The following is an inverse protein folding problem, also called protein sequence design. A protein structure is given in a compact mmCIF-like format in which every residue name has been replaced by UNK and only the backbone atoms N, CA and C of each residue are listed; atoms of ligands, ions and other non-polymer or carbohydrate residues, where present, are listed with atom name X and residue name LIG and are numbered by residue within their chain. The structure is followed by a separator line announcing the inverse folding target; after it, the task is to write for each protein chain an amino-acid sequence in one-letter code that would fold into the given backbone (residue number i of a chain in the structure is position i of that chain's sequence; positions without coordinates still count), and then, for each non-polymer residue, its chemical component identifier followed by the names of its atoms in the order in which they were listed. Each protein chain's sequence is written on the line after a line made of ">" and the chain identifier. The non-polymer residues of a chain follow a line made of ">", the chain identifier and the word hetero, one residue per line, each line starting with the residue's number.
data_IF_188541711919
#
_entry.id   IF_188541711919
#
_cell.length_a   1.000
_cell.length_b   1.000
_cell.length_c   1.000
_cell.angle_alpha   90.00
_cell.angle_beta   90.00
_cell.angle_gamma   90.00
#
_symmetry.space_group_name_H-M   'P 1'
#
loop_
_entity.id
_entity.type
_entity.pdbx_description
1 polymer ?
#
# COMPACT_ATOMS: atom_id res chain seq x y z
N UNK A 1 -15.50 18.81 -0.62
CA UNK A 1 -14.37 18.24 -1.23
C UNK A 1 -13.32 19.14 -0.56
N UNK A 2 -12.54 18.64 0.24
CA UNK A 2 -11.26 19.33 1.08
C UNK A 2 -10.27 19.60 0.09
N UNK A 3 -10.65 20.80 -0.05
CA UNK A 3 -9.62 21.32 -0.81
C UNK A 3 -8.67 22.66 0.07
N UNK A 4 -8.79 22.69 1.35
CA UNK A 4 -8.40 23.56 2.20
C UNK A 4 -7.30 24.10 2.29
N UNK A 5 -6.25 23.20 1.86
CA UNK A 5 -4.74 23.12 2.02
C UNK A 5 -3.78 23.37 1.25
N UNK A 6 -4.75 23.78 -0.51
CA UNK A 6 -4.11 23.72 -1.49
C UNK A 6 -3.43 25.00 -1.88
N UNK A 7 -3.00 25.80 -0.73
CA UNK A 7 -2.74 27.32 -0.84
C UNK A 7 -1.30 27.10 -1.64
N UNK A 8 -1.01 27.39 -2.66
CA UNK A 8 0.50 27.53 -3.38
C UNK A 8 0.74 26.59 -4.30
N UNK A 9 -0.44 25.45 -4.98
CA UNK A 9 -0.14 24.25 -5.73
C UNK A 9 -1.28 24.51 -6.84
N UNK A 10 -2.25 25.88 -6.96
CA UNK A 10 -3.10 25.86 -7.70
C UNK A 10 -2.27 26.94 -8.76
N UNK A 11 -1.88 26.28 -9.96
CA UNK A 11 -1.69 27.01 -11.08
C UNK A 11 -2.48 28.32 -11.78
N UNK A 12 -1.77 29.65 -11.69
CA UNK A 12 -1.83 30.01 -12.53
C UNK A 12 -2.49 30.25 -13.93
N UNK A 13 -3.82 30.07 -14.53
CA UNK A 13 -3.61 30.00 -15.97
C UNK A 13 -2.79 30.58 -16.77
N UNK A 14 -1.91 29.68 -17.28
CA UNK A 14 -0.37 29.75 -17.91
C UNK A 14 -0.90 29.04 -19.51
N UNK A 15 -1.42 29.97 -20.31
CA UNK A 15 -1.14 30.01 -21.73
C UNK A 15 0.08 30.29 -21.99
N UNK A 16 0.78 28.51 -22.40
CA UNK A 16 1.78 28.38 -23.72
C UNK A 16 1.72 26.69 -24.42
N UNK A 17 1.63 27.33 -25.56
CA UNK A 17 1.47 25.35 -26.30
C UNK A 17 3.03 24.58 -26.51
N UNK A 18 2.97 23.87 -25.41
CA UNK A 18 4.03 22.64 -25.34
C UNK A 18 3.56 21.67 -25.11
N UNK A 19 2.37 20.79 -25.05
CA UNK A 19 1.31 20.74 -24.03
C UNK A 19 1.14 19.46 -23.41
N UNK A 20 1.58 18.54 -24.20
CA UNK A 20 1.45 17.10 -23.94
C UNK A 20 1.48 16.47 -22.90
N UNK A 21 3.57 16.04 -22.83
CA UNK A 21 3.82 15.36 -21.96
C UNK A 21 4.01 16.20 -20.67
N UNK A 22 4.45 17.10 -20.59
CA UNK A 22 4.45 18.32 -19.27
C UNK A 22 3.10 18.26 -18.69
N UNK A 23 2.04 18.22 -19.23
CA UNK A 23 0.52 18.23 -18.16
C UNK A 23 0.35 16.87 -18.17
N UNK A 24 0.47 16.16 -18.60
CA UNK A 24 0.29 14.30 -17.49
C UNK A 24 0.58 14.48 -16.79
N UNK A 25 2.34 14.64 -16.28
CA UNK A 25 3.10 14.86 -14.88
C UNK A 25 2.28 16.10 -14.31
N UNK A 26 2.17 17.04 -14.61
CA UNK A 26 1.20 17.99 -13.76
C UNK A 26 0.33 17.91 -13.01
N UNK A 27 -0.97 17.09 -14.27
CA UNK A 27 -2.23 16.50 -13.03
C UNK A 27 -2.06 15.23 -12.60
N UNK A 28 -0.47 14.09 -12.55
CA UNK A 28 -0.70 13.38 -11.59
C UNK A 28 -0.28 14.00 -10.50
N UNK A 29 0.85 14.42 -10.60
CA UNK A 29 1.38 15.80 -9.38
C UNK A 29 -0.01 16.26 -8.40
N UNK A 30 -0.37 16.88 -9.28
CA UNK A 30 -1.82 17.56 -8.53
C UNK A 30 -3.12 16.65 -8.04
N UNK A 31 -3.08 15.63 -8.80
CA UNK A 31 -3.81 14.32 -8.20
C UNK A 31 -3.23 13.87 -6.75
N UNK A 32 -2.40 13.66 -6.53
CA UNK A 32 -1.61 13.05 -5.23
C UNK A 32 -1.46 14.49 -4.35
N UNK A 33 -0.95 15.53 -4.47
CA UNK A 33 -1.42 16.64 -3.95
C UNK A 33 -3.09 16.63 -3.35
N UNK A 34 -3.64 16.65 -3.87
CA UNK A 34 -5.19 16.50 -3.72
C UNK A 34 -5.75 15.35 -2.67
N UNK A 35 -5.17 14.15 -3.21
CA UNK A 35 -5.66 13.18 -2.62
C UNK A 35 -4.59 13.16 -0.55
N UNK A 36 -3.25 13.73 -0.73
CA UNK A 36 -2.75 14.05 0.39
C UNK A 36 -3.32 15.04 0.91
N UNK A 37 -3.82 15.75 0.66
CA UNK A 37 -4.75 17.39 1.72
C UNK A 37 -5.78 16.79 1.58
N UNK A 38 -6.75 16.10 0.79
CA UNK A 38 -7.66 15.00 1.46
C UNK A 38 -7.87 14.46 2.71
N UNK A 39 -6.88 13.60 3.18
CA UNK A 39 -6.30 12.81 3.77
C UNK A 39 -5.94 13.32 5.51
N UNK A 40 -4.75 14.12 4.69
CA UNK A 40 -4.62 14.57 6.16
C UNK A 40 -5.06 15.56 6.63
N UNK A 41 -5.59 16.46 6.19
CA UNK A 41 -6.69 17.74 6.54
C UNK A 41 -7.97 17.02 7.24
N UNK A 42 -8.01 15.77 6.60
CA UNK A 42 -8.99 14.78 7.89
C UNK A 42 -8.62 14.68 9.42
N UNK A 43 -7.53 14.18 9.14
CA UNK A 43 -6.43 14.27 10.39
C UNK A 43 -6.69 15.05 11.10
N UNK A 44 -6.13 16.38 10.48
CA UNK A 44 -6.00 17.89 10.94
C UNK A 44 -7.04 18.21 12.02
N UNK A 45 -8.06 17.81 11.03
CA UNK A 45 -10.17 18.57 11.60
C UNK A 45 -10.79 17.52 12.62
N UNK A 46 -10.28 16.02 12.00
CA UNK A 46 -11.19 14.86 13.10
C UNK A 46 -11.08 15.27 14.31
N UNK A 47 -11.57 14.49 15.30
CA UNK A 47 -11.40 14.15 16.44
C UNK A 47 -9.43 13.23 16.40
N UNK A 48 -8.36 14.09 16.90
CA UNK A 48 -7.18 13.30 16.75
C UNK A 48 -6.97 12.53 17.65
N UNK A 49 -8.10 12.24 18.95
CA UNK A 49 -7.09 10.93 19.57
C UNK A 49 -8.15 10.26 19.16
N UNK A 50 -8.80 10.32 18.28
CA UNK A 50 -9.87 8.60 17.32
C UNK A 50 -9.16 8.41 15.96
N UNK A 51 -8.89 9.74 15.43
CA UNK A 51 -8.48 9.32 14.03
C UNK A 51 -6.82 9.51 13.80
N UNK A 52 -5.93 10.53 14.53
CA UNK A 52 -4.98 10.81 14.00
C UNK A 52 -3.85 9.50 14.85
N UNK A 53 -4.34 9.62 16.18
CA UNK A 53 -3.49 9.04 17.27
C UNK A 53 -3.64 7.50 16.95
N UNK A 54 -4.89 6.86 16.82
CA UNK A 54 -5.17 5.45 16.08
C UNK A 54 -4.44 4.77 14.78
N UNK A 55 -4.51 5.69 14.17
CA UNK A 55 -3.62 5.64 12.77
C UNK A 55 -2.23 5.41 12.70
N UNK A 56 -1.86 6.49 13.65
CA UNK A 56 -0.07 6.47 13.89
C UNK A 56 -0.12 5.31 14.90
N UNK A 57 -0.75 4.86 15.37
CA UNK A 57 -0.76 3.73 16.40
C UNK A 57 -0.39 2.35 15.48
N UNK A 58 -1.14 2.17 14.11
CA UNK A 58 -1.41 1.26 13.13
C UNK A 58 0.37 1.36 12.88
N UNK A 59 0.83 2.12 12.47
CA UNK A 59 2.54 2.68 11.88
C UNK A 59 3.50 2.08 12.80
N UNK A 60 2.87 1.71 14.50
CA UNK A 60 4.36 1.39 15.47
C UNK A 60 4.73 2.36 16.03
N UNK A 61 3.82 3.51 15.98
CA UNK A 61 4.20 5.14 16.65
C UNK A 61 3.37 5.04 18.02
N UNK A 62 4.05 5.71 18.92
CA UNK A 62 2.99 6.04 19.94
C UNK A 62 3.15 7.27 20.86
N UNK A 63 1.94 7.63 20.28
CA UNK A 63 1.74 8.60 20.84
C UNK A 63 0.82 9.19 21.74
N UNK A 64 0.57 9.84 23.14
CA UNK A 64 -0.90 10.22 23.99
C UNK A 64 -1.71 11.11 23.68
N UNK A 65 -2.90 11.22 24.11
CA UNK A 65 -3.85 11.34 23.09
C UNK A 65 -3.64 13.52 23.64
N UNK A 66 -2.67 13.78 24.35
CA UNK A 66 -2.56 15.23 24.73
C UNK A 66 -1.39 15.70 23.26
N UNK A 67 -0.28 14.95 22.61
CA UNK A 67 0.33 15.13 21.53
C UNK A 67 -0.41 14.61 20.67
N UNK A 68 -1.40 14.16 20.04
CA UNK A 68 -2.13 14.07 19.53
C UNK A 68 -3.41 15.37 18.97
N UNK A 69 -3.98 15.84 20.11
CA UNK A 69 -4.48 17.00 19.59
C UNK A 69 -3.30 18.15 19.63
N UNK A 70 -2.36 17.98 20.30
CA UNK A 70 -0.77 19.10 20.24
C UNK A 70 -0.21 19.24 18.38
N UNK A 71 -0.95 18.00 18.05
CA UNK A 71 -0.16 18.04 16.17
C UNK A 71 -0.10 18.85 15.66
N UNK A 72 0.89 19.43 15.36
CA UNK A 72 1.17 20.45 14.08
C UNK A 72 1.40 19.66 12.60
N UNK A 73 0.41 20.49 12.02
CA UNK A 73 0.76 20.04 10.79
C UNK A 73 1.23 20.79 9.53
N UNK A 74 2.39 20.72 8.66
CA UNK A 74 2.84 21.90 7.67
C UNK A 74 2.92 20.94 6.20
N UNK A 75 1.80 21.71 5.27
CA UNK A 75 1.61 21.05 4.39
C UNK A 75 3.28 22.03 3.45
N UNK A 76 3.52 21.15 2.47
CA UNK A 76 4.55 21.88 1.83
C UNK A 76 5.39 22.62 2.11
N UNK A 77 6.10 22.47 3.29
CA UNK A 77 6.59 23.39 3.36
C UNK A 77 7.83 23.30 2.68
N UNK A 78 8.91 24.32 3.09
CA UNK A 78 10.12 24.12 1.92
C UNK A 78 11.29 24.37 2.61
N UNK A 79 12.17 23.69 2.34
CA UNK A 79 13.83 23.68 3.18
C UNK A 79 14.38 24.70 2.18
N UNK A 80 15.96 24.88 2.58
CA UNK A 80 16.30 25.44 2.11
C UNK A 80 16.96 25.10 0.65
N UNK A 81 17.25 23.88 0.59
CA UNK A 81 17.66 23.29 -0.34
C UNK A 81 16.63 23.15 -1.86
N UNK A 82 15.56 24.08 -1.67
CA UNK A 82 14.17 23.87 -1.95
C UNK A 82 13.13 22.57 -2.49
N UNK A 83 14.00 21.31 -1.12
CA UNK A 83 13.36 20.36 -1.57
C UNK A 83 11.95 20.80 -0.62
N UNK A 84 10.55 20.37 -0.96
CA UNK A 84 9.14 20.17 -0.71
C UNK A 84 8.58 19.03 0.01
N UNK A 85 8.69 18.37 0.51
CA UNK A 85 7.63 17.55 1.08
C UNK A 85 6.47 17.54 1.17
N UNK A 86 5.47 16.56 1.12
CA UNK A 86 4.41 16.92 1.08
C UNK A 86 3.41 17.36 1.96
N UNK A 87 4.24 16.76 3.53
CA UNK A 87 3.42 16.91 4.53
C UNK A 87 4.69 16.81 5.52
N UNK A 88 4.71 17.66 6.75
CA UNK A 88 4.97 17.53 7.80
C UNK A 88 4.54 17.44 9.23
N UNK A 89 4.35 16.38 9.68
CA UNK A 89 3.68 16.51 11.38
C UNK A 89 4.80 16.50 12.42
N UNK A 90 4.57 17.51 13.30
CA UNK A 90 5.37 17.31 14.50
C UNK A 90 3.88 17.04 15.66
N UNK A 91 4.73 16.09 16.40
CA UNK A 91 3.56 15.36 17.20
C UNK A 91 4.31 14.77 18.27
N UNK A 92 4.45 15.39 19.68
CA UNK A 92 5.13 14.49 20.57
C UNK A 92 6.29 14.34 20.73
N UNK A 93 7.13 13.54 20.40
CA UNK A 93 8.80 13.79 20.70
C UNK A 93 9.37 12.64 18.55
N UNK A 94 8.24 13.08 18.18
CA UNK A 94 8.37 12.83 16.79
C UNK A 94 8.30 14.09 15.61
N UNK A 95 9.17 14.49 14.35
CA UNK A 95 9.20 14.83 13.32
C UNK A 95 8.54 13.74 11.91
N UNK A 96 7.92 14.04 11.71
CA UNK A 96 7.38 13.01 10.82
C UNK A 96 7.07 13.69 9.11
N UNK A 97 7.69 13.31 8.71
CA UNK A 97 7.96 13.69 7.07
C UNK A 97 6.91 13.02 6.30
N UNK A 98 6.00 13.19 5.50
CA UNK A 98 5.20 12.07 4.49
C UNK A 98 5.54 12.70 3.47
N UNK A 99 5.80 11.77 2.41
CA UNK A 99 5.84 11.68 0.81
C UNK A 99 5.43 10.50 0.64
N UNK A 100 4.30 11.09 -0.25
CA UNK A 100 2.78 10.61 -0.66
C UNK A 100 3.07 10.25 -1.95
N UNK A 101 2.82 8.78 -2.59
CA UNK A 101 2.49 9.14 -4.09
C UNK A 101 1.45 7.85 -4.93
N UNK A 102 0.58 8.17 -5.54
CA UNK A 102 -0.53 8.08 -6.23
C UNK A 102 -0.58 6.81 -7.75
N UNK A 103 0.18 7.87 -8.54
CA UNK A 103 0.69 6.98 -9.48
C UNK A 103 1.78 7.33 -9.95
N UNK A 104 2.76 7.89 -9.47
CA UNK A 104 3.99 8.06 -9.69
C UNK A 104 4.85 7.38 -8.78
N UNK A 105 6.32 7.33 -9.20
CA UNK A 105 7.17 6.73 -8.54
C UNK A 105 8.27 7.66 -8.00
N UNK A 106 8.95 7.71 -7.20
CA UNK A 106 9.60 8.41 -6.21
C UNK A 106 10.92 8.76 -6.93
N UNK A 107 11.44 10.24 -6.97
CA UNK A 107 12.40 10.37 -8.51
C UNK A 107 13.71 9.73 -7.68
N UNK A 108 14.06 9.09 -8.62
CA UNK A 108 15.41 8.39 -8.80
C UNK A 108 16.80 9.54 -8.80
N UNK A 109 17.61 8.92 -8.75
CA UNK A 109 19.00 9.70 -8.91
C UNK A 109 19.63 9.79 -10.00
N UNK A 110 20.08 11.09 -10.67
CA UNK A 110 20.21 11.46 -12.05
C UNK A 110 21.75 12.05 -11.73
N UNK A 111 22.62 12.29 -12.57
CA UNK A 111 24.10 12.83 -12.80
C UNK A 111 24.12 13.97 -12.13
N UNK A 112 23.10 14.85 -11.51
CA UNK A 112 22.81 16.38 -11.23
C UNK A 112 22.54 16.27 -9.96
N UNK A 113 21.52 15.11 -9.62
CA UNK A 113 20.38 15.63 -8.17
C UNK A 113 20.72 14.28 -7.50
N UNK A 114 20.51 14.06 -5.99
CA UNK A 114 20.42 12.71 -5.82
C UNK A 114 19.01 12.24 -5.77
N UNK A 115 18.70 11.19 -5.37
CA UNK A 115 17.66 10.73 -5.64
C UNK A 115 16.44 11.67 -4.35
N UNK A 116 15.09 11.47 -4.54
CA UNK A 116 14.40 12.26 -3.80
C UNK A 116 14.34 11.92 -2.64
N UNK A 117 14.23 10.43 -1.69
CA UNK A 117 13.91 10.30 -0.58
C UNK A 117 15.18 10.62 0.38
N UNK A 118 16.24 10.63 -0.59
CA UNK A 118 17.37 10.66 0.37
C UNK A 118 17.83 11.92 0.56
N UNK A 119 16.94 13.43 -0.17
CA UNK A 119 17.35 14.61 -0.23
C UNK A 119 15.69 14.79 1.03
N UNK A 120 15.17 14.34 1.10
CA UNK A 120 14.03 14.18 1.96
C UNK A 120 14.02 13.75 3.67
N UNK A 121 15.41 12.54 3.51
CA UNK A 121 15.58 12.27 4.41
C UNK A 121 16.76 12.98 5.15
N UNK A 122 17.73 13.55 4.69
CA UNK A 122 18.89 14.53 5.12
C UNK A 122 18.08 16.12 5.67
N UNK A 123 17.77 16.65 4.49
CA UNK A 123 17.01 17.59 5.27
C UNK A 123 15.82 17.57 6.10
N UNK A 124 15.14 16.83 6.23
CA UNK A 124 13.79 16.17 7.02
C UNK A 124 14.49 16.06 8.80
N UNK A 125 15.51 15.23 8.70
CA UNK A 125 16.82 14.85 9.44
C UNK A 125 17.59 15.90 10.44
N UNK A 126 18.15 17.02 9.34
CA UNK A 126 18.49 18.41 10.25
C UNK A 126 17.63 19.12 10.63
N UNK A 127 16.03 18.88 10.38
CA UNK A 127 15.05 19.83 10.88
C UNK A 127 14.70 19.50 12.04
N UNK A 128 14.54 18.21 12.23
CA UNK A 128 14.43 17.33 13.03
C UNK A 128 15.53 17.59 13.88
N UNK A 129 16.77 17.45 14.02
CA UNK A 129 17.74 17.81 15.57
C UNK A 129 17.50 19.40 15.61
N UNK A 130 16.97 20.51 14.90
CA UNK A 130 16.66 21.78 15.37
C UNK A 130 15.35 21.98 16.21
N UNK A 131 14.49 21.02 15.94
CA UNK A 131 13.32 20.71 16.64
C UNK A 131 13.31 19.92 17.95
N UNK A 132 14.73 19.06 18.08
CA UNK A 132 15.14 18.05 18.98
C UNK A 132 13.72 16.90 19.45
N UNK A 133 13.53 16.51 17.99
CA UNK A 133 12.84 15.57 17.52
C UNK A 133 13.49 14.41 17.07
N UNK A 134 12.76 12.90 16.97
CA UNK A 134 12.85 11.93 16.30
C UNK A 134 12.43 11.45 15.07
N UNK A 135 13.65 11.93 13.90
CA UNK A 135 13.05 11.96 12.36
C UNK A 135 12.42 10.48 12.31
N UNK A 136 11.46 10.47 10.99
CA UNK A 136 10.65 9.59 10.32
C UNK A 136 10.30 9.89 8.99
N UNK A 137 10.63 9.18 8.13
CA UNK A 137 10.01 9.48 6.69
C UNK A 137 8.80 8.16 6.52
N UNK A 138 7.63 8.84 6.46
CA UNK A 138 6.49 7.69 6.11
C UNK A 138 6.31 7.87 4.75
N UNK A 139 6.41 6.93 4.45
CA UNK A 139 6.09 6.45 2.50
C UNK A 139 5.39 6.13 2.00
N UNK A 140 4.21 6.89 1.31
CA UNK A 140 2.45 6.00 1.48
C UNK A 140 2.38 6.24 -0.36
N UNK A 141 2.12 4.34 -0.60
CA UNK A 141 2.13 4.65 -1.91
C UNK A 141 0.42 3.73 -2.65
N UNK A 142 0.32 3.75 -3.66
CA UNK A 142 -1.16 3.11 -3.81
C UNK A 142 -0.94 1.54 -3.91
N UNK A 143 0.45 1.25 -3.68
CA UNK A 143 0.74 -0.16 -4.12
C UNK A 143 0.10 -0.88 -2.71
N UNK A 144 -0.48 -2.16 -3.14
CA UNK A 144 -0.98 -2.91 -2.02
C UNK A 144 -0.06 -3.78 -1.18
N UNK A 145 1.10 -3.91 -2.08
CA UNK A 145 1.83 -4.56 -1.04
C UNK A 145 3.58 -3.97 -1.25
N UNK A 146 4.64 -3.87 -0.27
CA UNK A 146 5.87 -3.33 -0.44
C UNK A 146 6.38 -3.64 -1.70
N UNK A 147 6.87 -2.70 -2.45
CA UNK A 147 7.78 -2.66 -3.19
C UNK A 147 9.15 -2.68 -3.28
N UNK A 148 10.29 -2.93 -2.86
CA UNK A 148 11.35 -3.47 -2.80
C UNK A 148 12.25 -2.26 -3.72
N UNK A 149 11.52 -2.38 -5.04
CA UNK A 149 12.26 -1.36 -6.03
C UNK A 149 12.20 -0.04 -5.84
N UNK A 150 11.22 0.41 -5.02
CA UNK A 150 10.90 1.53 -5.21
C UNK A 150 12.00 2.44 -4.20
N UNK A 151 12.29 1.76 -3.28
CA UNK A 151 13.05 1.80 -1.95
C UNK A 151 14.93 1.81 -2.76
N UNK A 152 15.43 1.01 -3.79
CA UNK A 152 16.28 0.45 -3.91
C UNK A 152 17.75 1.91 -4.47
N UNK A 153 17.04 2.60 -4.43
CA UNK A 153 17.78 4.28 -4.25
C UNK A 153 18.33 4.45 -2.82
N UNK A 154 17.46 4.13 -1.84
CA UNK A 154 17.89 4.21 -0.35
C UNK A 154 18.99 3.65 0.00
N UNK A 155 19.79 3.75 0.50
CA UNK A 155 20.68 3.26 1.17
C UNK A 155 20.47 2.22 2.47
N UNK A 156 20.82 1.35 2.84
CA UNK A 156 20.88 0.47 3.78
C UNK A 156 20.73 1.46 5.83
N UNK A 157 21.59 2.31 5.52
CA UNK A 157 21.68 3.44 6.79
C UNK A 157 20.42 4.05 6.83
N UNK A 158 19.82 4.74 6.03
CA UNK A 158 18.55 5.26 5.62
C UNK A 158 17.01 4.73 5.97
N UNK A 159 17.33 3.55 5.70
CA UNK A 159 16.14 2.60 5.84
C UNK A 159 15.52 2.58 6.88
N UNK A 160 16.34 2.67 8.24
CA UNK A 160 15.54 2.62 9.26
C UNK A 160 14.66 3.94 9.78
N UNK A 161 14.81 4.92 8.80
CA UNK A 161 14.15 6.47 9.13
C UNK A 161 13.00 6.11 8.47
N UNK A 162 12.34 4.70 7.15
CA UNK A 162 11.76 4.93 6.60
C UNK A 162 10.40 3.87 7.01
N UNK A 163 9.16 4.39 7.09
CA UNK A 163 8.14 3.83 7.37
C UNK A 163 7.48 3.93 6.44
N UNK A 164 6.91 2.37 5.77
CA UNK A 164 6.09 2.27 4.61
C UNK A 164 4.60 2.16 5.02
N UNK A 165 3.95 2.61 4.35
CA UNK A 165 2.01 2.28 4.48
C UNK A 165 1.80 2.16 2.92
N UNK A 166 0.30 1.94 2.44
CA UNK A 166 -0.40 2.46 1.56
C UNK A 166 -1.38 2.86 1.77
N UNK A 167 -2.23 3.57 0.86
CA UNK A 167 -3.93 4.40 0.96
C UNK A 167 -4.84 3.34 0.87
N UNK A 168 -5.02 1.84 0.83
CA UNK A 168 -5.68 0.99 1.09
C UNK A 168 -5.67 0.88 2.64
N UNK A 169 -4.66 1.13 3.71
CA UNK A 169 -4.55 0.51 5.04
C UNK A 169 -5.23 1.87 5.31
N UNK A 170 -4.92 3.49 5.37
CA UNK A 170 -6.08 4.57 5.52
C UNK A 170 -7.12 3.79 5.55
N UNK A 171 -7.71 3.79 4.10
CA UNK A 171 -9.02 3.12 3.81
C UNK A 171 -9.43 2.08 4.93
N UNK A 172 -9.00 1.44 4.58
CA UNK A 172 -9.32 -0.31 6.06
C UNK A 172 -9.45 0.48 7.37
N UNK A 173 -8.51 1.35 8.08
CA UNK A 173 -8.39 1.93 9.60
C UNK A 173 -9.96 2.85 9.36
N UNK A 174 -10.10 3.41 8.47
CA UNK A 174 -11.17 4.70 8.08
C UNK A 174 -12.79 3.40 8.56
N UNK A 175 -12.77 2.02 7.70
CA UNK A 175 -13.96 0.79 7.78
C UNK A 175 -13.76 0.44 9.41
N UNK A 176 -12.57 0.28 9.71
CA UNK A 176 -12.80 -0.47 11.16
C UNK A 176 -13.30 0.45 12.34
N UNK A 177 -13.24 1.75 12.34
CA UNK A 177 -13.77 2.88 12.85
C UNK A 177 -14.78 2.80 12.88
N UNK A 178 -15.30 2.95 11.66
CA UNK A 178 -16.76 3.31 11.67
C UNK A 178 -17.61 2.04 11.45
N UNK A 179 -17.48 0.68 11.72
CA UNK A 179 -17.78 -0.68 11.82
C UNK A 179 -17.87 -0.93 13.51
N UNK A 180 -16.61 -0.01 14.33
CA UNK A 180 -16.64 -0.06 15.68
C UNK A 180 -17.74 0.09 16.26
N UNK A 181 -17.78 -0.21 17.79
CA UNK A 181 -18.99 -0.23 18.94
C UNK A 181 -18.47 1.80 19.54
N UNK A 182 -17.50 2.39 18.82
CA UNK A 182 -17.12 3.34 19.28
C UNK A 182 -18.77 4.55 18.83
N UNK A 183 -18.73 5.11 19.65
CA UNK A 183 -19.80 5.95 19.76
C UNK A 183 -19.51 7.70 19.55
N UNK A 184 -18.65 7.63 18.29
CA UNK A 184 -19.02 9.04 17.53
C UNK A 184 -20.15 9.76 17.23
N UNK A 185 -19.85 11.12 17.61
CA UNK A 185 -20.39 11.67 17.23
C UNK A 185 -21.18 12.03 16.08
N UNK A 186 -22.29 12.12 15.34
CA UNK A 186 -22.82 12.48 14.13
C UNK A 186 -21.92 13.07 12.29
N UNK A 187 -21.38 14.30 13.59
CA UNK A 187 -20.65 14.86 12.40
C UNK A 187 -19.17 14.01 12.00
N UNK A 188 -18.27 13.44 13.08
CA UNK A 188 -17.61 12.63 12.69
C UNK A 188 -17.50 11.77 12.29
N UNK A 189 -18.71 11.00 12.40
CA UNK A 189 -19.40 9.85 11.60
C UNK A 189 -19.25 10.16 10.19
N UNK A 190 -19.99 11.21 10.02
CA UNK A 190 -20.14 11.68 8.35
C UNK A 190 -19.07 12.04 7.44
N UNK A 191 -17.75 12.58 8.85
CA UNK A 191 -16.80 13.02 7.92
C UNK A 191 -15.49 11.77 7.58
N UNK A 192 -15.63 10.95 8.54
CA UNK A 192 -15.18 9.11 8.08
C UNK A 192 -15.47 8.87 7.32
N UNK A 193 -17.14 8.58 6.81
CA UNK A 193 -17.62 7.99 5.98
C UNK A 193 -17.33 8.97 4.78
N UNK A 194 -17.26 10.02 4.71
CA UNK A 194 -17.22 10.46 3.06
C UNK A 194 -15.58 10.52 2.85
N UNK A 195 -14.79 11.05 3.65
CA UNK A 195 -13.29 10.21 3.02
C UNK A 195 -13.20 9.21 2.91
N UNK A 196 -13.83 7.79 3.62
CA UNK A 196 -13.90 6.82 3.36
C UNK A 196 -14.33 6.26 2.18
N UNK A 197 -15.41 7.03 1.30
CA UNK A 197 -16.21 6.85 0.54
C UNK A 197 -15.41 7.31 -0.91
N UNK A 198 -14.63 8.31 -0.80
CA UNK A 198 -13.63 9.24 -1.45
C UNK A 198 -12.66 8.15 -1.74
N UNK A 199 -12.01 7.14 -0.88
CA UNK A 199 -10.87 6.36 -1.42
C UNK A 199 -11.88 5.33 -1.93
N UNK A 200 -12.58 4.96 -1.62
CA UNK A 200 -13.55 3.59 -2.45
C UNK A 200 -13.53 3.92 -3.32
N UNK A 201 -14.18 5.08 -3.95
CA UNK A 201 -14.32 5.82 -5.59
C UNK A 201 -13.11 5.73 -6.07
N UNK A 202 -11.92 6.03 -5.59
CA UNK A 202 -11.03 6.38 -6.37
C UNK A 202 -10.33 4.57 -6.08
N UNK A 203 -10.29 3.67 -5.68
CA UNK A 203 -9.98 2.37 -6.07
C UNK A 203 -9.04 2.07 -4.99
N UNK A 204 -9.31 2.69 -3.65
CA UNK A 204 -8.08 2.64 -2.67
C UNK A 204 -8.68 1.88 -1.36
N UNK A 205 -9.80 1.28 -1.64
CA UNK A 205 -10.28 0.51 -0.88
C UNK A 205 -9.15 -0.78 -0.42
N UNK A 206 -9.43 -1.34 0.75
CA UNK A 206 -8.93 -3.08 0.88
C UNK A 206 -9.35 -3.66 0.60
N UNK A 207 -8.76 -4.90 0.23
CA UNK A 207 -9.44 -6.07 0.00
C UNK A 207 -10.21 -6.40 1.08
N UNK A 208 -11.95 -6.68 0.71
CA UNK A 208 -12.88 -7.07 1.56
C UNK A 208 -12.94 -8.67 2.20
N UNK A 209 -11.93 -9.53 1.77
CA UNK A 209 -12.01 -10.90 1.70
C UNK A 209 -13.14 -11.29 0.67
N UNK A 210 -13.22 -12.69 0.95
CA UNK A 210 -14.06 -13.64 -0.03
C UNK A 210 -15.64 -13.30 0.94
N UNK A 211 -16.02 -12.89 2.06
CA UNK A 211 -16.87 -12.85 2.72
C UNK A 211 -17.95 -11.84 1.84
N UNK A 212 -17.36 -11.10 1.10
CA UNK A 212 -18.21 -10.03 0.30
C UNK A 212 -19.09 -11.24 -0.27
N UNK A 213 -18.68 -12.10 -1.24
CA UNK A 213 -19.02 -13.23 -1.80
C UNK A 213 -20.24 -13.77 -1.90
N UNK A 214 -20.34 -13.85 -0.32
CA UNK A 214 -21.32 -14.22 -0.08
C UNK A 214 -22.29 -13.75 0.63
N UNK A 215 -22.41 -11.80 0.17
CA UNK A 215 -23.38 -11.09 0.44
C UNK A 215 -24.06 -10.85 -1.26
N UNK A 216 -23.68 -10.96 -2.42
CA UNK A 216 -23.61 -11.08 -3.30
C UNK A 216 -24.59 -12.20 -3.76
N UNK A 217 -25.70 -12.72 -2.72
CA UNK A 217 -26.86 -13.52 -3.69
C UNK A 217 -26.48 -13.94 -5.30
N UNK A 218 -26.27 -12.83 -6.46
CA UNK A 218 -26.54 -12.99 -8.04
C UNK A 218 -25.28 -13.25 -8.14
N UNK A 219 -24.11 -13.34 -7.53
CA UNK A 219 -23.21 -13.85 -8.09
C UNK A 219 -22.91 -15.82 -7.43
N UNK A 220 -23.90 -16.05 -5.92
CA UNK A 220 -23.80 -17.20 -5.79
C UNK A 220 -24.48 -17.99 -6.66
N UNK A 221 -25.80 -17.16 -7.44
CA UNK A 221 -26.45 -18.04 -8.60
C UNK A 221 -25.50 -17.56 -10.18
N UNK A 222 -24.36 -16.94 -10.04
CA UNK A 222 -23.72 -16.98 -11.59
C UNK A 222 -22.14 -17.69 -11.69
N UNK A 223 -21.96 -17.98 -10.28
CA UNK A 223 -20.95 -18.80 -10.31
C UNK A 223 -20.93 -19.95 -11.39
N UNK A 224 -22.00 -20.58 -11.64
CA UNK A 224 -21.85 -21.72 -12.82
C UNK A 224 -21.41 -21.44 -14.23
N UNK A 225 -22.03 -19.65 -14.29
CA UNK A 225 -21.71 -18.82 -15.39
C UNK A 225 -20.10 -18.22 -15.60
N UNK A 226 -19.74 -17.89 -14.91
CA UNK A 226 -18.34 -16.56 -14.36
C UNK A 226 -17.18 -17.77 -14.70
N UNK A 227 -17.59 -18.65 -13.74
CA UNK A 227 -16.36 -20.21 -13.56
C UNK A 227 -16.73 -21.64 -14.66
N UNK A 228 -15.97 -21.34 -16.07
CA UNK A 228 -15.90 -22.46 -16.88
C UNK A 228 -16.37 -23.36 -15.74
N UNK A 229 -17.69 -23.95 -15.85
CA UNK A 229 -17.76 -25.64 -15.78
C UNK A 229 -17.36 -26.33 -15.93
N UNK A 230 -16.00 -26.91 -15.44
CA UNK A 230 -15.44 -28.21 -15.72
C UNK A 230 -16.31 -29.33 -16.30
N UNK A 231 -17.09 -29.37 -16.04
CA UNK A 231 -17.76 -30.49 -16.24
C UNK A 231 -18.38 -30.56 -17.71
N UNK A 232 -18.55 -29.55 -18.66
CA UNK A 232 -18.64 -29.49 -19.50
C UNK A 232 -17.51 -29.14 -20.38
N UNK A 233 -16.54 -28.79 -20.17
CA UNK A 233 -15.89 -28.91 -21.15
C UNK A 233 -15.01 -30.18 -21.98
N UNK A 234 -15.13 -30.52 -23.21
CA UNK A 234 -14.58 -31.15 -24.18
C UNK A 234 -13.02 -31.68 -23.79
N UNK A 235 -12.65 -30.52 -23.63
CA UNK A 235 -11.00 -31.29 -23.31
C UNK A 235 -10.59 -30.97 -21.55
N UNK A 236 -11.68 -32.17 -20.91
CA UNK A 236 -11.71 -32.32 -19.72
C UNK A 236 -10.38 -32.44 -19.11
N UNK A 237 -9.76 -33.23 -20.13
CA UNK A 237 -8.22 -34.44 -19.73
C UNK A 237 -7.50 -33.14 -19.22
N UNK A 238 -7.11 -31.90 -20.14
CA UNK A 238 -6.20 -31.13 -19.39
C UNK A 238 -6.10 -30.25 -17.96
N UNK A 239 -7.13 -30.31 -17.69
CA UNK A 239 -7.55 -29.72 -16.39
C UNK A 239 -7.85 -30.69 -14.93
N UNK A 240 -8.26 -32.23 -15.25
CA UNK A 240 -8.48 -32.66 -14.31
C UNK A 240 -7.13 -32.86 -13.33
N UNK A 241 -5.88 -32.37 -13.88
CA UNK A 241 -4.36 -32.16 -13.02
C UNK A 241 -4.95 -31.52 -11.97
N UNK A 242 -5.36 -30.15 -12.09
CA UNK A 242 -5.26 -29.25 -11.06
C UNK A 242 -6.67 -29.82 -9.97
N UNK A 243 -8.04 -30.57 -10.48
CA UNK A 243 -8.92 -30.53 -9.58
C UNK A 243 -8.32 -31.89 -8.63
N UNK A 244 -7.46 -32.46 -8.63
CA UNK A 244 -7.05 -33.48 -7.70
C UNK A 244 -5.91 -32.88 -6.54
N UNK A 245 -5.38 -31.53 -7.48
CA UNK A 245 -5.07 -30.70 -6.46
C UNK A 245 -5.85 -29.63 -5.59
N UNK A 246 -7.17 -29.75 -6.12
CA UNK A 246 -8.02 -28.71 -5.36
C UNK A 246 -8.51 -29.92 -4.45
N UNK A 247 -8.82 -30.96 -4.48
CA UNK A 247 -9.01 -32.11 -3.29
C UNK A 247 -8.12 -31.94 -2.08
N UNK A 248 -8.85 -31.46 -1.13
CA UNK A 248 -8.38 -31.54 0.68
C UNK A 248 -9.08 -33.37 0.60
N UNK A 249 -8.62 -34.03 0.85
CA UNK A 249 -8.78 -35.44 1.29
C UNK A 249 -8.85 -35.77 2.72
N UNK A 250 -10.80 -35.76 3.16
CA UNK A 250 -10.99 -35.79 4.23
C UNK A 250 -10.39 -35.24 6.14
N UNK A 251 -11.38 -35.19 6.83
CA UNK A 251 -11.10 -34.10 7.86
C UNK A 251 -9.66 -33.34 8.14
N UNK A 252 -9.06 -31.77 8.12
CA UNK A 252 -8.43 -31.20 8.20
C UNK A 252 -8.01 -31.83 10.24
N UNK A 253 -7.08 -33.01 10.15
CA UNK A 253 -6.30 -32.92 11.47
C UNK A 253 -5.82 -32.19 11.57
N UNK A 254 -6.20 -31.06 13.08
CA UNK A 254 -4.99 -30.29 13.48
C UNK A 254 -3.91 -31.10 13.78
N UNK A 255 -2.92 -30.24 12.57
CA UNK A 255 -1.46 -29.98 12.48
C UNK A 255 -0.88 -29.23 13.66
N UNK A 256 -0.35 -29.61 14.94
CA UNK A 256 0.10 -28.96 16.18
C UNK A 256 1.32 -27.72 15.69
N UNK A 257 2.12 -28.40 14.39
CA UNK A 257 3.08 -27.30 13.71
C UNK A 257 2.92 -26.87 12.52
N UNK A 258 2.46 -25.74 12.57
CA UNK A 258 2.37 -25.25 11.01
C UNK A 258 3.57 -24.52 10.41
N UNK A 259 4.35 -25.55 9.87
CA UNK A 259 5.50 -25.05 9.12
C UNK A 259 5.03 -24.33 7.62
N UNK A 260 4.94 -22.60 7.74
CA UNK A 260 4.78 -22.09 6.88
C UNK A 260 6.05 -21.95 6.04
N UNK A 261 6.20 -22.98 4.86
CA UNK A 261 7.04 -22.30 3.50
C UNK A 261 7.09 -20.91 4.05
N UNK A 262 7.80 -19.77 4.26
CA UNK A 262 8.35 -18.55 3.65
C UNK A 262 9.47 -18.80 2.68
N UNK A 263 9.10 -18.37 1.90
CA UNK A 263 10.78 -18.12 1.18
C UNK A 263 11.92 -17.29 0.97
N UNK A 264 12.13 -17.28 2.69
CA UNK A 264 12.87 -16.07 3.25
C UNK A 264 14.51 -17.44 3.31
N UNK A 265 14.90 -17.19 2.96
CA UNK A 265 16.33 -17.66 3.23
C UNK A 265 16.70 -18.29 4.35
N UNK A 266 16.21 -19.41 4.97
CA UNK A 266 16.84 -20.29 5.87
C UNK A 266 17.65 -21.88 5.26
N UNK A 267 18.86 -21.81 5.94
CA UNK A 267 19.61 -23.22 5.30
C UNK A 267 19.49 -24.28 5.64
N UNK A 268 19.48 -25.35 4.75
CA UNK A 268 18.58 -26.39 4.77
C UNK A 268 19.32 -28.08 5.06
N UNK A 269 20.22 -27.79 6.17
CA UNK A 269 21.12 -28.80 6.82
C UNK A 269 20.27 -29.85 7.26
N UNK A 270 19.03 -29.37 8.06
CA UNK A 270 17.67 -30.20 8.96
C UNK A 270 17.31 -30.72 7.92
N UNK A 271 16.88 -30.85 6.34
CA UNK A 271 16.06 -31.24 5.64
C UNK A 271 16.87 -32.23 4.93
N UNK A 272 18.51 -32.53 5.15
CA UNK A 272 19.34 -33.74 4.87
C UNK A 272 19.44 -34.93 5.65
N UNK A 273 18.41 -34.76 6.61
CA UNK A 273 18.59 -35.88 7.66
C UNK A 273 17.27 -37.11 7.86
N UNK A 274 15.96 -36.36 7.15
CA UNK A 274 14.92 -36.81 6.46
C UNK A 274 15.18 -37.87 5.38
N UNK A 275 15.12 -39.33 5.99
CA UNK A 275 15.53 -40.16 4.61
C UNK A 275 15.35 -40.07 3.15
N UNK A 276 16.19 -40.82 2.29
CA UNK A 276 15.77 -39.93 0.80
C UNK A 276 14.32 -40.34 0.54
N UNK A 277 14.02 -39.35 -0.22
CA UNK A 277 12.57 -39.47 -0.54
C UNK A 277 12.45 -40.03 -2.21
N UNK A 278 11.74 -41.21 -1.96
CA UNK A 278 11.85 -42.04 -3.35
C UNK A 278 11.18 -41.35 -4.28
N UNK A 279 12.28 -41.15 -5.37
CA UNK A 279 12.26 -40.97 -6.60
C UNK A 279 11.05 -41.32 -7.04
N UNK A 280 10.32 -40.17 -7.92
CA UNK A 280 8.67 -40.16 -8.14
C UNK A 280 8.72 -40.97 -9.99
N UNK A 281 9.39 -41.81 -9.99
CA UNK A 281 9.28 -42.56 -11.48
C UNK A 281 8.58 -41.89 -12.64
N UNK A 282 7.49 -41.12 -12.63
CA UNK A 282 6.68 -40.44 -13.45
C UNK A 282 7.54 -39.01 -13.87
N UNK A 283 7.53 -38.94 -15.00
CA UNK A 283 7.54 -37.16 -15.55
C UNK A 283 6.02 -36.67 -15.82
N UNK A 284 6.39 -35.71 -14.74
CA UNK A 284 4.93 -34.76 -14.05
C UNK A 284 5.13 -34.00 -15.37
N UNK A 285 5.97 -33.70 -16.08
CA UNK A 285 5.49 -32.91 -17.49
C UNK A 285 5.43 -33.73 -18.78
N UNK A 286 4.89 -33.01 -19.40
CA UNK A 286 4.49 -33.84 -20.85
C UNK A 286 5.48 -32.90 -21.55
N UNK A 287 6.66 -34.28 -22.25
CA UNK A 287 7.40 -33.60 -23.46
C UNK A 287 6.64 -33.64 -24.91
N UNK A 288 6.45 -32.68 -25.03
CA UNK A 288 5.53 -32.13 -26.57
C UNK A 288 6.59 -32.90 -27.77
N UNK A 289 6.16 -34.00 -28.63
CA UNK A 289 6.58 -34.10 -29.38
C UNK A 289 6.77 -33.20 -30.58
N UNK A 290 7.13 -32.19 -31.03
CA UNK A 290 7.38 -31.68 -32.07
C UNK A 290 7.42 -32.70 -33.41
N UNK A 291 6.10 -32.85 -34.29
CA UNK A 291 6.37 -33.40 -35.14
C UNK A 291 6.73 -32.46 -36.58
N UNK A 292 7.39 -31.78 -36.70
CA UNK A 292 7.37 -30.87 -38.16
C UNK A 292 9.06 -31.19 -38.81
N UNK A 293 8.46 -31.68 -39.76
CA UNK A 293 9.23 -32.31 -40.77
C UNK A 293 8.81 -30.99 -42.04
N UNK A 294 10.27 -30.05 -42.01
CA UNK A 294 10.07 -29.13 -43.07
C UNK A 294 11.22 -30.02 -44.01
N UNK A 295 11.02 -30.45 -45.03
CA UNK A 295 12.57 -31.01 -45.94
C UNK A 295 11.47 -29.78 -47.06
N UNK A 296 12.14 -29.06 -47.78
CA UNK A 296 12.47 -28.36 -49.27
C UNK A 296 12.13 -27.36 -48.97
#
# INVERSE_FOLDING_TARGET
>A
MYAAELHGKLPLKSTNNNEDTKKDTKDLDRMEDILTSNVFSFFKYANRKIFLKEYLKTLGFKVTNQEAIDAEFRFWPRYDDNTEPDLVILIGNYYLLVEAKYFSNFGKETTKNEAQLIREIKEGESEAKAYNKYFKLIAITADHIYKKYKFESVPPDFQNYIKWTNWQQVSSFLEDILNSSLNLPRNEREFALDLYTLLDKKGLRGFKGFNILNIFDPFQKCLNRIFFEAATAKFRGAFIGFLKSLYLPGTLYYCPKNIFFSRRHINFSSLLQSGKLDPFKNNIFFEGKGSGNYDK
#
